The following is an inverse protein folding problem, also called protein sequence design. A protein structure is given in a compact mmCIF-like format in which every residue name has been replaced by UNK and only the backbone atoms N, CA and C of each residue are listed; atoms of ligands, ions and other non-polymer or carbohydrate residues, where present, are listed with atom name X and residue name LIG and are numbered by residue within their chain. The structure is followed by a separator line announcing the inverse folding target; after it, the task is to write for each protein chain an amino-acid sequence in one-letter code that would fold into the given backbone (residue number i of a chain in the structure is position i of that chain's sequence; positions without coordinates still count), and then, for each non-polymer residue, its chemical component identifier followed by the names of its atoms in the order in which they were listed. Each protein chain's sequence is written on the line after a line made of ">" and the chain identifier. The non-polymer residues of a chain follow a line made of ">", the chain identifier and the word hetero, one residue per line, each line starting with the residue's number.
data_IF_191049140283
#
_entry.id   IF_191049140283
#
_cell.length_a   1.000
_cell.length_b   1.000
_cell.length_c   1.000
_cell.angle_alpha   90.00
_cell.angle_beta   90.00
_cell.angle_gamma   90.00
#
_symmetry.space_group_name_H-M   'P 1'
#
loop_
_entity.id
_entity.type
_entity.pdbx_description
1 polymer ?
#
# COMPACT_ATOMS: atom_id res chain seq x y z
N UNK A 1 -16.16 -1.32 -14.63
CA UNK A 1 -15.85 -0.04 -13.83
C UNK A 1 -17.02 -0.45 -12.91
N UNK A 2 -16.57 -0.47 -11.59
CA UNK A 2 -18.15 -0.35 -10.90
C UNK A 2 -19.09 0.75 -11.18
N UNK A 3 -20.20 0.61 -10.20
CA UNK A 3 -21.45 1.47 -10.64
C UNK A 3 -21.20 2.56 -9.92
N UNK A 4 -21.68 3.82 -10.72
CA UNK A 4 -21.67 5.10 -9.98
C UNK A 4 -22.87 5.17 -9.35
N UNK A 5 -22.59 6.30 -8.34
CA UNK A 5 -23.94 6.83 -7.92
C UNK A 5 -23.36 8.28 -7.55
N UNK A 6 -24.35 9.22 -8.19
CA UNK A 6 -23.90 11.10 -8.46
C UNK A 6 -24.36 11.52 -6.80
N UNK A 7 -23.07 11.85 -6.27
CA UNK A 7 -22.99 12.33 -5.03
C UNK A 7 -22.69 13.74 -5.13
N UNK A 8 -23.79 14.74 -4.18
CA UNK A 8 -23.32 16.17 -3.79
C UNK A 8 -22.60 16.05 -2.82
N UNK A 9 -21.26 16.85 -2.99
CA UNK A 9 -20.37 17.29 -2.14
C UNK A 9 -19.92 18.91 -1.88
N UNK A 10 -20.11 19.31 -1.26
CA UNK A 10 -19.50 20.93 -1.20
C UNK A 10 -18.03 20.96 -0.91
N UNK A 11 -17.52 21.96 -1.56
CA UNK A 11 -15.95 21.83 -1.48
C UNK A 11 -15.78 22.85 -1.45
N UNK A 12 -14.29 23.67 -1.03
CA UNK A 12 -13.83 25.36 -1.09
C UNK A 12 -13.67 25.36 -2.26
N UNK A 13 -14.46 26.79 -2.65
CA UNK A 13 -13.99 27.14 -4.06
C UNK A 13 -12.92 27.31 -4.95
N UNK A 14 -11.48 27.74 -3.75
CA UNK A 14 -10.25 27.64 -3.96
C UNK A 14 -9.88 26.15 -3.80
N UNK A 15 -10.17 25.41 -3.65
CA UNK A 15 -9.58 24.11 -3.82
C UNK A 15 -10.30 23.40 -5.35
N UNK A 16 -10.98 23.59 -6.06
CA UNK A 16 -12.06 23.06 -6.86
C UNK A 16 -11.24 24.23 -8.06
N UNK A 17 -10.88 24.98 -7.83
CA UNK A 17 -10.05 25.93 -8.76
C UNK A 17 -8.57 25.50 -8.61
N UNK A 18 -7.87 24.75 -7.74
CA UNK A 18 -6.47 24.41 -7.63
C UNK A 18 -6.65 23.17 -8.67
N UNK A 19 -7.95 22.27 -8.25
CA UNK A 19 -8.16 20.98 -9.32
C UNK A 19 -7.89 21.20 -10.48
N UNK A 20 -9.22 22.53 -10.74
CA UNK A 20 -9.17 22.68 -11.98
C UNK A 20 -7.88 23.19 -12.92
N UNK A 21 -7.04 23.82 -12.42
CA UNK A 21 -5.65 23.89 -12.89
C UNK A 21 -4.95 22.54 -12.87
N UNK A 22 -5.07 21.55 -12.24
CA UNK A 22 -4.24 20.35 -12.06
C UNK A 22 -4.74 19.51 -13.33
N UNK A 23 -6.16 19.13 -13.31
CA UNK A 23 -6.58 18.38 -14.71
C UNK A 23 -7.63 19.05 -15.08
N UNK A 24 -8.03 20.17 -15.28
CA UNK A 24 -9.22 20.73 -16.08
C UNK A 24 -10.82 20.38 -15.84
N UNK A 25 -11.33 21.39 -16.01
CA UNK A 25 -13.01 21.66 -15.42
C UNK A 25 -13.93 20.66 -15.89
N UNK A 26 -13.44 19.40 -16.84
CA UNK A 26 -14.11 18.10 -17.26
C UNK A 26 -13.56 17.15 -16.59
N UNK A 27 -12.43 17.28 -15.44
CA UNK A 27 -11.62 15.75 -14.88
C UNK A 27 -12.23 15.66 -13.31
N UNK A 28 -13.05 16.71 -13.03
CA UNK A 28 -12.99 16.75 -11.71
C UNK A 28 -13.50 15.44 -10.59
N UNK A 29 -14.68 14.91 -11.01
CA UNK A 29 -15.31 13.56 -10.32
C UNK A 29 -14.41 12.49 -10.70
N UNK A 30 -13.47 12.42 -11.91
CA UNK A 30 -12.71 11.19 -11.83
C UNK A 30 -11.37 11.80 -11.07
N UNK A 31 -10.50 12.45 -10.87
CA UNK A 31 -9.87 12.74 -10.27
C UNK A 31 -10.23 12.86 -8.53
N UNK A 32 -11.13 13.65 -8.31
CA UNK A 32 -11.99 13.76 -6.43
C UNK A 32 -12.41 11.77 -6.48
N UNK A 33 -12.57 11.17 -7.15
CA UNK A 33 -13.17 10.02 -7.41
C UNK A 33 -11.71 9.26 -7.00
N UNK A 34 -10.78 9.07 -8.25
CA UNK A 34 -9.30 8.58 -7.95
C UNK A 34 -8.99 8.69 -6.61
N UNK A 35 -8.58 10.12 -5.82
CA UNK A 35 -8.21 10.37 -4.90
C UNK A 35 -8.65 9.99 -3.68
N UNK A 36 -10.14 9.97 -3.38
CA UNK A 36 -10.91 9.65 -2.18
C UNK A 36 -10.76 8.20 -2.14
N UNK A 37 -10.57 7.50 -3.74
CA UNK A 37 -10.70 5.65 -3.84
C UNK A 37 -9.12 5.31 -2.71
N UNK A 38 -8.38 6.40 -3.40
CA UNK A 38 -6.91 6.02 -2.10
C UNK A 38 -6.54 6.78 -1.10
N UNK A 39 -7.44 7.68 -0.40
CA UNK A 39 -7.37 8.26 0.86
C UNK A 39 -8.00 6.92 1.50
N UNK A 40 -9.20 6.08 1.32
CA UNK A 40 -10.10 5.32 1.65
C UNK A 40 -8.95 4.14 2.12
N UNK A 41 -8.62 3.78 0.78
CA UNK A 41 -7.43 2.86 0.82
C UNK A 41 -6.76 2.85 1.85
N UNK A 42 -5.77 3.68 1.97
CA UNK A 42 -4.48 3.99 2.92
C UNK A 42 -4.97 3.97 4.68
N UNK A 43 -6.07 4.91 4.68
CA UNK A 43 -6.87 4.67 6.12
C UNK A 43 -7.40 2.95 6.33
N UNK A 44 -7.62 2.25 5.76
CA UNK A 44 -8.07 0.89 5.88
C UNK A 44 -6.58 0.43 6.29
N UNK A 45 -5.65 0.30 5.46
CA UNK A 45 -4.32 0.07 5.49
C UNK A 45 -3.94 0.49 7.40
N UNK A 46 -3.72 1.47 7.22
CA UNK A 46 -3.47 1.99 8.66
C UNK A 46 -4.21 1.20 9.69
N UNK A 47 -5.24 1.26 9.55
CA UNK A 47 -6.61 0.55 9.97
C UNK A 47 -6.19 -0.80 10.79
N UNK A 48 -6.43 -1.45 9.76
CA UNK A 48 -5.99 -3.27 9.75
C UNK A 48 -4.70 -3.17 10.02
N UNK A 49 -3.53 -2.19 9.89
CA UNK A 49 -1.93 -2.53 10.63
C UNK A 49 -1.96 -2.32 12.21
N UNK A 50 -2.49 -1.37 12.87
CA UNK A 50 -3.04 -0.61 14.40
C UNK A 50 -3.91 -1.80 14.89
N UNK A 51 -4.74 -2.52 14.27
CA UNK A 51 -5.17 -3.73 14.65
C UNK A 51 -4.50 -4.97 14.94
N UNK A 52 -3.79 -5.18 14.02
CA UNK A 52 -2.44 -6.15 13.87
C UNK A 52 -1.28 -6.21 14.95
N UNK A 53 -1.24 -5.07 15.72
CA UNK A 53 -0.24 -4.61 16.36
C UNK A 53 -0.30 -5.45 17.64
N UNK A 54 0.79 -6.16 17.70
CA UNK A 54 0.46 -7.41 18.92
C UNK A 54 -0.32 -8.18 18.64
N UNK A 55 -0.88 -8.69 17.75
CA UNK A 55 -1.54 -9.84 17.58
C UNK A 55 -1.12 -10.95 17.84
N UNK A 56 0.35 -11.05 17.28
CA UNK A 56 1.16 -11.83 17.85
C UNK A 56 1.63 -12.24 18.85
N UNK A 57 1.32 -12.72 19.77
CA UNK A 57 1.94 -13.05 21.03
C UNK A 57 3.48 -13.16 20.88
N UNK A 58 4.31 -12.53 21.58
CA UNK A 58 6.01 -13.24 22.42
C UNK A 58 5.94 -14.36 22.10
N UNK A 59 7.13 -14.79 21.75
CA UNK A 59 7.18 -15.73 21.90
C UNK A 59 6.27 -17.08 21.41
N UNK A 60 4.97 -16.97 20.58
CA UNK A 60 4.30 -17.35 19.53
C UNK A 60 5.25 -18.29 18.20
N UNK A 61 6.05 -17.42 17.68
CA UNK A 61 6.71 -18.02 17.34
C UNK A 61 8.25 -17.61 17.08
N UNK A 62 8.98 -19.27 18.12
CA UNK A 62 9.50 -18.99 18.85
C UNK A 62 11.24 -18.65 17.35
N UNK A 63 11.13 -19.11 16.46
CA UNK A 63 11.99 -18.96 14.88
C UNK A 63 12.22 -17.20 15.05
N UNK A 64 11.49 -16.51 15.56
CA UNK A 64 11.32 -14.93 15.36
C UNK A 64 12.15 -14.18 16.61
N UNK A 65 12.44 -14.73 17.83
CA UNK A 65 12.70 -14.77 18.88
C UNK A 65 14.00 -13.86 18.86
N UNK A 66 15.24 -14.14 17.44
CA UNK A 66 16.53 -14.32 17.78
C UNK A 66 16.72 -13.66 16.10
N UNK A 67 17.61 -12.56 15.94
CA UNK A 67 17.70 -12.73 14.23
C UNK A 67 18.42 -13.93 13.45
N UNK A 68 19.66 -14.45 14.14
CA UNK A 68 19.63 -15.75 13.85
C UNK A 68 18.62 -16.93 13.35
N UNK A 69 17.87 -17.00 14.59
CA UNK A 69 16.78 -18.08 14.22
C UNK A 69 15.76 -18.04 13.03
N UNK A 70 15.66 -16.00 13.61
CA UNK A 70 14.44 -15.81 12.14
C UNK A 70 15.07 -15.77 11.12
N UNK A 71 16.90 -15.80 10.82
CA UNK A 71 17.43 -15.82 9.39
C UNK A 71 17.14 -17.39 9.09
N UNK A 72 18.04 -18.24 9.87
CA UNK A 72 17.55 -20.01 9.90
C UNK A 72 15.83 -20.41 9.15
N UNK A 73 15.15 -19.92 9.99
CA UNK A 73 13.85 -19.89 9.30
C UNK A 73 13.32 -19.49 7.97
N UNK A 74 13.96 -18.25 7.72
CA UNK A 74 13.30 -17.78 6.16
C UNK A 74 14.58 -18.74 5.28
N UNK A 75 15.30 -18.95 5.27
CA UNK A 75 15.90 -19.82 4.83
C UNK A 75 15.47 -21.33 4.40
N UNK A 76 14.76 -21.90 5.44
CA UNK A 76 13.71 -22.70 5.28
C UNK A 76 12.27 -22.65 4.24
N UNK A 77 12.53 -21.31 4.64
CA UNK A 77 11.23 -20.92 3.93
C UNK A 77 11.51 -20.27 2.30
N UNK A 78 12.97 -20.28 2.03
CA UNK A 78 13.01 -19.91 0.35
C UNK A 78 12.59 -21.02 -0.65
N UNK A 79 11.48 -21.24 -1.59
CA UNK A 79 11.70 -21.98 -2.72
C UNK A 79 12.83 -22.66 -3.23
N UNK A 80 13.36 -23.81 -4.01
CA UNK A 80 14.27 -24.22 -4.10
C UNK A 80 14.65 -23.66 -5.81
N UNK A 81 13.71 -23.28 -6.08
CA UNK A 81 13.74 -22.31 -7.46
C UNK A 81 12.73 -21.05 -7.10
N UNK A 82 13.27 -19.89 -6.59
CA UNK A 82 12.95 -18.76 -6.55
C UNK A 82 12.91 -17.74 -8.05
N UNK A 83 12.53 -17.42 -8.83
CA UNK A 83 12.22 -17.03 -10.08
C UNK A 83 12.51 -15.48 -10.26
N UNK A 84 12.45 -14.77 -8.65
CA UNK A 84 13.32 -13.80 -8.42
C UNK A 84 14.59 -13.85 -7.28
N UNK A 85 15.26 -14.78 -7.64
CA UNK A 85 16.44 -15.34 -7.15
C UNK A 85 17.52 -14.33 -8.15
N UNK A 86 17.39 -12.92 -8.35
CA UNK A 86 17.94 -12.11 -9.85
C UNK A 86 19.59 -11.73 -9.08
N UNK A 87 20.48 -12.23 -9.60
CA UNK A 87 21.52 -12.06 -10.43
C UNK A 87 21.00 -10.88 -11.07
N UNK A 88 20.36 -10.85 -11.74
CA UNK A 88 19.79 -9.63 -12.80
C UNK A 88 19.66 -8.17 -12.04
N UNK A 89 19.15 -8.35 -10.61
CA UNK A 89 18.61 -7.36 -10.16
C UNK A 89 20.25 -6.69 -9.38
N UNK A 90 20.76 -7.34 -8.76
CA UNK A 90 22.14 -7.02 -8.29
C UNK A 90 23.15 -6.48 -9.72
N UNK A 91 22.87 -6.71 -10.67
CA UNK A 91 23.63 -6.23 -11.79
C UNK A 91 23.36 -4.49 -11.93
N UNK A 92 21.88 -4.71 -12.16
CA UNK A 92 21.27 -3.28 -12.67
C UNK A 92 21.87 -2.22 -11.14
N UNK A 93 21.77 -2.39 -10.17
CA UNK A 93 21.96 -1.55 -8.83
C UNK A 93 23.14 -1.04 -9.24
N UNK A 94 24.06 -1.56 -9.71
CA UNK A 94 25.74 -1.40 -9.72
C UNK A 94 25.98 -0.17 -10.97
N UNK A 95 25.00 -0.16 -11.71
CA UNK A 95 24.95 1.03 -12.94
C UNK A 95 24.72 2.07 -12.28
#
# INVERSE_FOLDING_TARGET
>A
MGETVRTHVVLPKRLVDEIDALVGKRKRSEFIAAELEAAVRRMKRVGTARELIGSIPAGAVPEWDTLESTLAWQRLQRPIDDPWDDATVRARAAS
#
